data_IF_400404079922
#
_entry.id   IF_400404079922
#
_cell.length_a   1.000
_cell.length_b   1.000
_cell.length_c   1.000
_cell.angle_alpha   90.00
_cell.angle_beta   90.00
_cell.angle_gamma   90.00
#
_symmetry.space_group_name_H-M   'P 1'
#
loop_
_entity.id
_entity.type
_entity.pdbx_description
1 polymer ?
#
# COMPACT_ATOMS: atom_id res chain seq x y z
N UNK A 1 -6.61 29.59 0.82
CA UNK A 1 -6.20 28.29 1.10
C UNK A 1 -4.91 28.20 1.38
N UNK A 2 -3.92 27.41 2.41
CA UNK A 2 -3.07 27.49 2.73
C UNK A 2 -2.09 28.06 1.72
N UNK A 3 -1.28 29.22 1.66
CA UNK A 3 -0.64 30.09 0.59
C UNK A 3 -1.28 31.54 0.25
N UNK A 4 -2.40 31.86 0.53
CA UNK A 4 -3.44 33.07 0.39
C UNK A 4 -3.83 33.07 -0.67
N UNK A 5 -4.16 31.70 -1.94
CA UNK A 5 -4.93 31.39 -2.67
C UNK A 5 -6.97 31.46 -2.69
N UNK A 6 -7.55 31.97 -2.90
CA UNK A 6 -9.05 32.45 -3.08
C UNK A 6 -9.58 31.86 -4.02
N UNK A 7 -10.70 30.03 -3.21
CA UNK A 7 -11.38 29.59 -3.96
C UNK A 7 -12.81 29.73 -3.90
N UNK A 8 -13.51 29.67 -5.24
CA UNK A 8 -15.22 29.82 -5.39
C UNK A 8 -15.54 28.23 -4.99
N UNK A 9 -16.00 27.92 -3.78
CA UNK A 9 -16.84 26.99 -3.51
C UNK A 9 -18.44 27.02 -4.20
N UNK A 10 -19.27 25.97 -4.18
CA UNK A 10 -20.38 25.77 -4.10
C UNK A 10 -20.64 25.93 -3.09
N UNK A 11 -22.43 26.05 -2.90
CA UNK A 11 -23.28 26.44 -1.35
C UNK A 11 -22.68 24.72 -0.73
N UNK A 12 -23.16 23.42 -1.02
CA UNK A 12 -22.40 22.36 -0.75
C UNK A 12 -21.24 22.02 0.55
N UNK A 13 -19.95 23.01 -0.73
CA UNK A 13 -18.84 22.47 -0.07
C UNK A 13 -18.35 23.80 0.73
N UNK A 14 -18.90 24.74 1.13
CA UNK A 14 -18.53 25.61 1.91
C UNK A 14 -18.29 25.48 3.53
N UNK A 15 -18.95 24.33 4.03
CA UNK A 15 -18.47 24.11 5.29
C UNK A 15 -17.83 23.49 5.73
N UNK A 16 -17.42 22.24 4.30
CA UNK A 16 -15.82 21.60 3.69
C UNK A 16 -14.76 21.89 3.89
N UNK A 17 -15.12 23.38 3.17
CA UNK A 17 -13.52 24.36 2.61
C UNK A 17 -13.64 25.08 3.95
N UNK A 18 -14.23 25.59 5.16
CA UNK A 18 -14.24 25.85 6.56
C UNK A 18 -13.46 24.96 7.48
N UNK A 19 -13.95 24.04 7.28
CA UNK A 19 -12.96 22.93 8.23
C UNK A 19 -11.51 22.72 8.40
N UNK A 20 -11.45 23.15 6.61
CA UNK A 20 -9.74 22.84 6.15
C UNK A 20 -8.76 23.83 6.32
N UNK A 21 -9.47 24.92 6.61
CA UNK A 21 -9.02 25.91 6.55
C UNK A 21 -8.63 26.38 8.50
N UNK A 22 -9.44 25.77 9.50
CA UNK A 22 -9.46 25.72 10.58
C UNK A 22 -8.16 24.63 10.86
N UNK A 23 -7.80 23.95 10.03
CA UNK A 23 -7.10 22.48 10.57
C UNK A 23 -5.60 22.84 10.51
N UNK A 24 -5.38 23.91 9.72
CA UNK A 24 -4.67 24.48 8.93
C UNK A 24 -4.00 25.55 9.75
N UNK A 25 -4.81 26.36 10.65
CA UNK A 25 -4.31 27.33 11.44
C UNK A 25 -3.50 27.17 13.04
N UNK A 26 -4.55 25.95 12.93
CA UNK A 26 -4.01 24.91 14.44
C UNK A 26 -2.91 24.57 14.22
N UNK A 27 -1.91 23.94 13.02
CA UNK A 27 -1.03 23.67 12.93
C UNK A 27 -0.03 24.32 12.81
N UNK A 28 -0.06 25.70 12.13
CA UNK A 28 0.60 27.07 12.18
C UNK A 28 1.33 27.60 13.51
N UNK A 29 0.18 27.37 14.25
CA UNK A 29 0.57 27.97 15.97
C UNK A 29 1.73 26.68 16.68
N UNK A 30 1.44 25.52 16.13
CA UNK A 30 2.61 24.62 17.19
C UNK A 30 3.65 24.48 16.40
N UNK A 31 4.12 25.13 15.50
CA UNK A 31 5.75 25.32 14.92
C UNK A 31 6.18 26.81 15.39
N UNK A 32 6.09 27.26 15.96
CA UNK A 32 6.66 28.59 16.01
C UNK A 32 7.02 28.41 17.73
N UNK A 33 6.56 27.97 18.35
CA UNK A 33 6.60 27.18 19.95
C UNK A 33 8.20 26.51 20.28
N UNK A 34 8.42 26.01 18.76
CA UNK A 34 9.95 25.13 19.10
C UNK A 34 10.75 25.45 19.02
N UNK A 35 10.94 27.12 18.62
CA UNK A 35 12.46 27.24 18.23
C UNK A 35 12.99 28.65 19.13
N UNK A 36 12.53 28.70 19.94
CA UNK A 36 12.71 29.44 21.28
C UNK A 36 13.93 28.65 22.46
N UNK A 37 14.42 27.51 22.58
CA UNK A 37 14.99 27.06 23.60
C UNK A 37 16.84 26.39 22.52
N UNK A 38 17.02 27.24 22.23
CA UNK A 38 18.70 26.40 21.89
C UNK A 38 19.50 27.70 22.78
N UNK A 39 19.36 27.00 23.85
CA UNK A 39 20.65 27.99 24.93
C UNK A 39 21.63 26.98 25.11
N UNK A 40 22.77 27.34 24.74
CA UNK A 40 24.42 26.75 25.18
C UNK A 40 24.53 26.41 26.30
N UNK A 41 24.64 25.16 26.51
CA UNK A 41 25.57 24.43 27.20
C UNK A 41 27.11 23.86 27.08
N UNK A 42 28.24 24.13 27.20
CA UNK A 42 29.33 23.89 27.32
C UNK A 42 29.62 22.69 28.29
N UNK A 43 30.22 21.60 28.23
CA UNK A 43 31.03 20.54 28.40
C UNK A 43 31.75 20.82 30.10
N UNK A 44 31.43 20.34 30.61
CA UNK A 44 32.19 19.78 31.85
C UNK A 44 32.31 17.96 31.93
N UNK A 45 33.52 17.40 31.60
CA UNK A 45 33.93 15.88 33.02
C UNK A 45 33.68 15.99 34.14
N UNK A 46 33.34 14.60 34.66
CA UNK A 46 34.08 14.49 36.08
C UNK A 46 33.43 12.68 36.60
N UNK A 47 33.93 11.76 36.48
CA UNK A 47 33.80 10.93 37.48
C UNK A 47 32.87 10.54 38.37
N UNK A 48 32.52 8.92 38.21
CA UNK A 48 31.35 7.92 39.03
C UNK A 48 32.05 8.14 40.08
N UNK A 49 31.31 7.60 41.22
CA UNK A 49 29.95 6.44 41.17
C UNK A 49 29.22 6.63 42.37
N UNK A 50 27.27 6.05 42.36
CA UNK A 50 26.85 6.28 43.80
C UNK A 50 25.48 6.01 43.23
N UNK A 51 25.16 4.47 44.48
CA UNK A 51 24.21 3.98 44.28
C UNK A 51 23.00 4.78 45.47
N UNK A 52 21.78 3.86 45.55
CA UNK A 52 20.98 4.40 46.12
C UNK A 52 20.32 4.70 45.01
N UNK A 53 18.12 4.16 45.14
CA UNK A 53 18.18 3.66 46.02
C UNK A 53 16.21 4.48 46.58
N UNK A 54 15.38 4.53 45.74
CA UNK A 54 14.52 4.57 46.46
C UNK A 54 13.27 4.52 45.20
N UNK A 55 12.01 3.47 45.22
CA UNK A 55 10.83 3.50 44.91
C UNK A 55 9.84 4.60 46.22
N UNK A 56 8.83 4.96 46.17
CA UNK A 56 7.80 4.69 45.08
C UNK A 56 6.94 6.54 44.88
N UNK A 57 6.23 6.35 44.47
CA UNK A 57 5.35 7.44 44.59
C UNK A 57 4.27 7.02 43.80
N UNK A 58 2.63 6.84 43.89
CA UNK A 58 1.34 6.16 43.41
C UNK A 58 0.80 7.66 43.13
N UNK A 59 0.46 8.02 41.52
CA UNK A 59 -0.07 9.36 42.10
C UNK A 59 -1.68 8.63 41.28
N UNK A 60 -2.23 9.04 42.25
CA UNK A 60 -3.98 8.85 42.18
C UNK A 60 -4.26 10.23 41.09
N UNK A 61 -4.86 10.06 40.06
CA UNK A 61 -5.74 11.07 39.46
C UNK A 61 -6.88 10.66 38.40
N UNK A 62 -8.00 10.49 39.39
CA UNK A 62 -9.25 10.52 38.89
C UNK A 62 -9.45 11.45 37.47
N UNK A 63 -10.35 11.32 36.41
CA UNK A 63 -11.25 12.14 35.64
C UNK A 63 -12.57 11.37 35.30
N UNK A 64 -13.52 12.13 36.10
CA UNK A 64 -14.96 12.29 36.42
C UNK A 64 -15.85 12.76 34.99
N UNK A 65 -16.43 12.40 34.51
CA UNK A 65 -17.79 13.10 33.74
C UNK A 65 -17.54 14.03 32.58
N UNK A 66 -18.06 13.39 31.60
CA UNK A 66 -19.02 14.48 31.00
C UNK A 66 -20.33 13.50 30.07
N UNK A 67 -21.01 12.84 30.89
CA UNK A 67 -22.43 12.91 30.04
C UNK A 67 -22.57 14.19 29.08
N UNK A 68 -23.41 13.85 28.32
CA UNK A 68 -23.59 15.18 27.01
C UNK A 68 -24.77 14.52 26.52
N UNK A 69 -26.04 14.08 26.81
CA UNK A 69 -27.18 14.11 26.30
C UNK A 69 -27.77 15.50 25.12
N UNK A 70 -28.46 14.96 24.36
CA UNK A 70 -29.35 15.44 23.60
C UNK A 70 -28.85 15.92 22.48
N UNK A 71 -29.92 15.73 21.02
CA UNK A 71 -31.05 16.51 20.08
C UNK A 71 -31.57 15.27 19.55
N UNK A 72 -32.64 15.18 19.06
CA UNK A 72 -33.67 16.41 18.78
C UNK A 72 -33.99 15.70 17.26
N UNK A 73 -34.96 14.83 16.47
CA UNK A 73 -36.20 15.25 15.91
C UNK A 73 -35.51 16.16 14.71
N UNK A 74 -35.60 15.41 13.37
CA UNK A 74 -36.10 16.26 12.18
C UNK A 74 -35.96 14.81 11.49
N UNK A 75 -37.35 14.44 11.09
CA UNK A 75 -38.61 15.36 10.00
C UNK A 75 -38.32 14.46 8.71
N UNK A 76 -38.74 13.52 8.79
CA UNK A 76 -39.10 12.64 7.83
C UNK A 76 -40.42 13.22 6.31
N UNK A 77 -39.79 13.90 5.62
CA UNK A 77 -40.56 14.31 5.04
C UNK A 77 -40.64 13.91 3.70
N UNK A 78 -41.54 12.97 3.18
CA UNK A 78 -41.65 12.43 2.18
C UNK A 78 -41.95 13.40 1.34
N UNK A 79 -41.51 14.09 0.37
CA UNK A 79 -41.98 14.23 -1.16
C UNK A 79 -42.45 13.07 -2.33
N UNK A 80 -43.50 12.65 -2.11
CA UNK A 80 -43.81 12.23 -3.52
C UNK A 80 -43.69 12.80 -4.87
N UNK A 81 -42.61 13.10 -5.20
CA UNK A 81 -42.98 13.61 -7.04
C UNK A 81 -43.31 12.66 -7.87
N UNK A 82 -44.04 12.72 -8.09
CA UNK A 82 -44.94 12.19 -9.38
C UNK A 82 -43.93 12.74 -10.33
N UNK A 83 -43.17 12.13 -10.93
CA UNK A 83 -42.35 12.40 -12.25
C UNK A 83 -43.24 11.72 -13.44
N UNK A 84 -44.16 12.00 -13.99
CA UNK A 84 -44.95 11.56 -15.19
C UNK A 84 -43.75 12.12 -16.32
N UNK A 85 -43.63 11.04 -17.32
CA UNK A 85 -43.17 10.85 -18.43
C UNK A 85 -41.98 11.43 -18.50
N UNK A 86 -41.46 10.75 -18.94
CA UNK A 86 -39.69 10.33 -19.39
C UNK A 86 -39.14 9.43 -19.49
N UNK A 87 -40.08 8.09 -19.76
CA UNK A 87 -39.86 6.69 -20.19
C UNK A 87 -39.29 6.09 -21.09
N UNK A 88 -38.40 7.29 -22.16
CA UNK A 88 -37.57 6.14 -23.22
C UNK A 88 -36.19 6.27 -23.37
N UNK A 89 -35.82 7.11 -22.75
CA UNK A 89 -33.84 7.23 -22.77
C UNK A 89 -33.37 6.58 -21.26
N UNK A 90 -33.79 6.21 -20.34
CA UNK A 90 -33.60 5.71 -19.60
C UNK A 90 -32.91 3.84 -20.11
N UNK A 91 -31.28 4.43 -20.64
CA UNK A 91 -31.06 3.23 -20.84
C UNK A 91 -30.83 1.94 -20.14
N UNK A 92 -31.03 0.63 -20.12
CA UNK A 92 -31.48 -0.28 -19.09
C UNK A 92 -30.65 -0.51 -18.22
N UNK A 93 -30.32 0.18 -17.20
CA UNK A 93 -29.62 -0.05 -16.21
C UNK A 93 -29.49 -1.33 -15.78
N UNK A 94 -28.49 -2.35 -15.68
CA UNK A 94 -28.52 -3.30 -15.14
C UNK A 94 -27.61 -3.32 -13.73
N UNK A 95 -27.48 -4.60 -12.84
CA UNK A 95 -26.63 -4.36 -11.52
C UNK A 95 -25.53 -5.25 -11.99
N UNK A 96 -24.39 -4.92 -11.96
CA UNK A 96 -23.48 -5.43 -12.32
C UNK A 96 -23.31 -6.51 -10.79
N UNK A 97 -22.96 -7.85 -11.08
CA UNK A 97 -22.75 -9.02 -10.29
C UNK A 97 -21.70 -9.13 -9.18
N UNK A 98 -20.50 -8.08 -9.57
CA UNK A 98 -19.38 -8.21 -9.12
C UNK A 98 -18.99 -7.04 -7.96
N UNK A 99 -19.66 -6.06 -8.90
CA UNK A 99 -19.60 -4.58 -7.72
C UNK A 99 -21.03 -4.09 -7.33
N UNK A 100 -22.33 -4.52 -7.54
CA UNK A 100 -23.00 -4.25 -7.10
C UNK A 100 -23.47 -3.15 -7.57
N UNK A 101 -22.78 -2.23 -8.59
CA UNK A 101 -23.53 -0.73 -9.23
C UNK A 101 -24.51 -0.96 -10.32
N UNK A 102 -24.75 -0.15 -10.07
CA UNK A 102 -26.27 0.50 -11.67
C UNK A 102 -25.24 0.65 -12.97
N UNK A 103 -25.18 -0.05 -14.21
CA UNK A 103 -24.39 0.22 -15.13
C UNK A 103 -25.06 -0.03 -16.41
N UNK A 104 -24.99 1.02 -17.59
CA UNK A 104 -26.13 0.28 -18.41
C UNK A 104 -25.84 -1.03 -19.13
N UNK A 105 -26.77 -1.87 -19.51
CA UNK A 105 -26.85 -2.84 -20.48
C UNK A 105 -25.27 -2.80 -21.12
N UNK A 106 -25.07 -2.11 -21.71
CA UNK A 106 -24.22 -2.21 -22.81
C UNK A 106 -22.70 -2.63 -22.30
N UNK A 107 -22.71 -1.78 -21.26
CA UNK A 107 -21.36 -1.73 -20.90
C UNK A 107 -21.24 -2.98 -19.86
N UNK A 108 -21.94 -3.72 -19.48
CA UNK A 108 -21.57 -5.05 -19.56
C UNK A 108 -21.53 -6.50 -20.29
N UNK A 109 -20.28 -7.49 -19.67
CA UNK A 109 -20.06 -8.68 -20.15
C UNK A 109 -20.31 -9.55 -19.60
N UNK A 110 -20.89 -10.47 -19.84
CA UNK A 110 -21.41 -12.18 -19.78
C UNK A 110 -20.59 -13.36 -19.61
N UNK A 111 -19.99 -13.21 -18.51
CA UNK A 111 -19.17 -14.20 -18.12
C UNK A 111 -19.77 -15.88 -17.74
N UNK A 112 -19.44 -17.12 -18.10
CA UNK A 112 -19.66 -18.25 -17.21
C UNK A 112 -18.49 -19.16 -16.35
N UNK A 113 -18.90 -18.98 -15.31
CA UNK A 113 -18.45 -20.06 -14.09
C UNK A 113 -18.46 -21.27 -14.55
N UNK A 114 -17.10 -21.98 -14.37
CA UNK A 114 -17.23 -23.59 -14.32
C UNK A 114 -18.48 -24.53 -13.90
N UNK A 115 -19.04 -24.00 -13.19
CA UNK A 115 -20.42 -24.79 -12.21
C UNK A 115 -21.53 -24.28 -13.48
N UNK A 116 -21.61 -23.60 -14.39
CA UNK A 116 -23.03 -23.27 -15.25
C UNK A 116 -23.22 -21.91 -14.77
N UNK A 117 -22.66 -21.27 -14.12
CA UNK A 117 -23.09 -19.63 -13.84
C UNK A 117 -22.80 -18.75 -14.83
N UNK A 118 -24.16 -18.06 -14.95
CA UNK A 118 -23.63 -17.02 -16.01
C UNK A 118 -24.22 -15.37 -15.33
N UNK A 119 -22.78 -14.66 -14.96
CA UNK A 119 -22.35 -13.64 -14.34
C UNK A 119 -22.65 -12.25 -15.46
N UNK A 120 -23.09 -11.53 -14.85
CA UNK A 120 -23.39 -9.94 -16.05
C UNK A 120 -22.37 -8.69 -15.23
N UNK A 121 -21.28 -8.79 -15.64
CA UNK A 121 -20.41 -8.03 -14.90
C UNK A 121 -19.91 -6.92 -15.81
N UNK A 122 -19.74 -5.69 -15.10
CA UNK A 122 -19.00 -4.15 -15.86
C UNK A 122 -17.56 -4.82 -16.30
N UNK A 123 -16.59 -3.92 -17.02
CA UNK A 123 -15.54 -4.44 -18.02
C UNK A 123 -14.61 -4.75 -16.83
N UNK A 124 -14.69 -3.79 -15.46
CA UNK A 124 -13.60 -4.05 -14.76
C UNK A 124 -13.45 -5.01 -13.75
N UNK A 125 -14.64 -5.35 -13.54
CA UNK A 125 -15.08 -6.73 -12.75
C UNK A 125 -14.80 -7.84 -13.72
N UNK A 126 -15.19 -7.76 -15.25
CA UNK A 126 -14.94 -8.47 -16.05
C UNK A 126 -13.26 -9.35 -16.33
N UNK A 127 -12.46 -8.43 -16.28
CA UNK A 127 -11.06 -8.52 -16.46
C UNK A 127 -10.35 -8.69 -14.90
N UNK A 128 -10.80 -8.39 -13.89
CA UNK A 128 -10.50 -9.02 -12.42
C UNK A 128 -11.10 -10.80 -11.90
N UNK A 129 -12.42 -11.21 -12.31
CA UNK A 129 -12.90 -12.44 -12.85
C UNK A 129 -12.06 -12.95 -13.72
N UNK A 130 -12.02 -12.91 -14.96
CA UNK A 130 -10.92 -13.33 -15.92
C UNK A 130 -9.68 -14.08 -15.39
N UNK A 131 -9.04 -13.54 -14.55
CA UNK A 131 -7.96 -13.93 -13.65
C UNK A 131 -7.96 -15.29 -13.23
N UNK A 132 -9.39 -15.82 -12.64
CA UNK A 132 -9.57 -16.74 -12.14
C UNK A 132 -9.70 -18.06 -13.15
N UNK A 133 -9.05 -19.01 -12.50
CA UNK A 133 -8.79 -20.09 -13.91
C UNK A 133 -10.50 -20.79 -13.87
N UNK A 134 -11.31 -20.33 -13.21
CA UNK A 134 -13.10 -20.83 -13.26
C UNK A 134 -14.05 -19.80 -13.70
N UNK A 135 -13.71 -18.95 -14.71
CA UNK A 135 -14.87 -18.16 -15.39
C UNK A 135 -13.99 -17.90 -16.92
N UNK A 136 -14.98 -18.20 -17.74
CA UNK A 136 -14.84 -18.01 -19.09
C UNK A 136 -15.70 -17.12 -19.89
N UNK A 137 -15.10 -17.01 -20.79
CA UNK A 137 -16.02 -15.48 -22.32
C UNK A 137 -17.02 -16.84 -22.63
N UNK A 138 -18.28 -16.75 -22.98
CA UNK A 138 -19.24 -17.64 -23.68
C UNK A 138 -18.95 -16.99 -25.15
N UNK A 139 -18.74 -17.32 -25.97
CA UNK A 139 -18.38 -16.78 -27.58
C UNK A 139 -17.07 -15.95 -27.81
N UNK A 140 -16.00 -16.92 -27.43
CA UNK A 140 -13.98 -16.62 -27.86
C UNK A 140 -15.10 -17.91 -28.87
N UNK A 141 -15.75 -17.99 -30.13
CA UNK A 141 -15.19 -19.15 -31.28
C UNK A 141 -13.77 -18.32 -32.01
N UNK A 142 -12.90 -18.93 -30.83
CA UNK A 142 -11.34 -19.23 -32.07
C UNK A 142 -11.55 -20.30 -33.05
N UNK A 143 -12.16 -19.42 -33.74
CA UNK A 143 -12.20 -20.03 -35.38
C UNK A 143 -10.39 -19.64 -35.38
N UNK A 144 -9.21 -20.91 -35.05
CA UNK A 144 -8.29 -21.07 -36.12
C UNK A 144 -7.15 -21.95 -34.77
N UNK A 145 -6.73 -22.86 -35.79
CA UNK A 145 -5.32 -23.35 -34.90
C UNK A 145 -5.43 -24.09 -33.55
N UNK A 146 -5.50 -25.38 -34.15
CA UNK A 146 -5.09 -26.09 -33.37
C UNK A 146 -3.47 -26.52 -33.70
N UNK A 147 -2.45 -26.62 -32.19
CA UNK A 147 -1.56 -27.09 -32.29
C UNK A 147 -0.85 -27.49 -31.00
N UNK A 148 -0.74 -28.54 -30.98
CA UNK A 148 -0.58 -29.43 -29.81
C UNK A 148 0.97 -29.13 -29.06
N UNK A 149 0.99 -29.83 -27.55
CA UNK A 149 2.30 -29.49 -26.84
C UNK A 149 3.70 -29.59 -27.17
N UNK A 150 4.53 -28.64 -27.98
CA UNK A 150 5.87 -28.93 -27.94
C UNK A 150 6.59 -27.86 -27.65
N UNK A 151 7.65 -28.42 -26.55
CA UNK A 151 8.36 -27.81 -26.24
C UNK A 151 9.24 -26.88 -26.78
N UNK A 152 9.38 -25.65 -25.89
CA UNK A 152 11.26 -25.29 -25.48
C UNK A 152 11.14 -23.77 -26.85
N UNK A 153 11.20 -22.75 -26.21
CA UNK A 153 12.20 -21.99 -26.94
C UNK A 153 11.97 -20.39 -26.55
N UNK A 154 12.76 -19.91 -25.95
CA UNK A 154 13.09 -18.15 -25.70
C UNK A 154 12.62 -17.74 -26.82
N UNK A 155 12.25 -16.75 -27.05
CA UNK A 155 12.92 -15.44 -28.15
C UNK A 155 11.79 -14.25 -27.49
N UNK A 156 12.51 -13.03 -27.22
CA UNK A 156 12.70 -11.62 -27.06
C UNK A 156 11.78 -11.01 -28.00
N UNK A 157 10.71 -10.62 -26.71
CA UNK A 157 9.62 -9.20 -27.37
C UNK A 157 10.55 -7.76 -27.56
N UNK A 158 10.55 -8.16 -29.04
CA UNK A 158 10.90 -6.95 -30.29
C UNK A 158 9.60 -5.69 -29.85
N UNK A 159 10.23 -4.51 -29.66
CA UNK A 159 8.61 -3.53 -29.59
C UNK A 159 9.50 -2.52 -30.40
N UNK A 160 8.70 -2.48 -31.93
CA UNK A 160 8.61 -1.96 -32.93
C UNK A 160 8.29 -0.50 -32.38
N UNK A 161 9.17 0.79 -32.88
CA UNK A 161 8.43 1.96 -32.57
C UNK A 161 9.10 2.84 -33.81
N UNK A 162 8.25 3.36 -34.68
CA UNK A 162 8.32 4.34 -35.93
C UNK A 162 8.59 5.21 -35.07
N UNK A 163 9.89 6.10 -35.61
CA UNK A 163 9.99 7.80 -35.57
C UNK A 163 10.92 7.75 -36.54
N UNK A 164 9.92 8.62 -37.20
CA UNK A 164 10.96 9.27 -38.32
C UNK A 164 11.85 10.70 -38.31
N UNK A 165 13.03 10.59 -38.32
CA UNK A 165 13.18 12.34 -38.76
C UNK A 165 14.42 12.80 -37.66
N UNK A 166 15.70 12.66 -38.59
CA UNK A 166 16.95 13.96 -38.40
C UNK A 166 18.27 13.50 -38.06
N UNK A 167 18.53 13.19 -39.26
CA UNK A 167 19.95 13.38 -39.55
C UNK A 167 21.35 13.51 -39.05
N UNK A 168 21.79 12.50 -39.30
CA UNK A 168 22.93 13.15 -40.10
C UNK A 168 24.65 13.53 -38.89
N UNK A 169 25.31 12.78 -38.25
CA UNK A 169 27.11 13.01 -38.57
C UNK A 169 27.67 11.67 -38.68
N UNK A 170 28.62 11.42 -39.36
CA UNK A 170 29.44 10.34 -39.12
C UNK A 170 30.60 10.73 -38.25
N UNK A 171 30.96 9.93 -37.43
CA UNK A 171 32.58 9.94 -37.14
C UNK A 171 32.73 8.42 -37.40
N UNK A 172 33.48 7.87 -38.37
CA UNK A 172 34.63 6.65 -38.68
C UNK A 172 35.36 7.16 -37.48
N UNK A 173 35.49 5.91 -36.56
CA UNK A 173 37.15 5.70 -36.31
C UNK A 173 37.27 4.25 -35.38
N UNK A 174 37.70 3.35 -36.15
CA UNK A 174 38.13 1.81 -36.20
C UNK A 174 39.06 1.63 -34.89
N UNK A 175 39.51 0.39 -34.58
CA UNK A 175 40.28 -0.18 -33.76
C UNK A 175 39.65 -0.34 -32.61
N UNK A 176 39.28 -2.03 -32.93
CA UNK A 176 40.06 -3.15 -33.06
C UNK A 176 41.17 -3.09 -31.59
N UNK A 177 40.37 -4.15 -30.54
CA UNK A 177 41.31 -4.50 -30.03
C UNK A 177 40.24 -5.59 -29.40
N UNK A 178 40.48 -7.30 -29.88
CA UNK A 178 40.07 -8.05 -29.57
C UNK A 178 40.58 -8.48 -28.22
N UNK A 179 39.78 -8.59 -27.03
CA UNK A 179 39.59 -9.00 -25.86
C UNK A 179 38.93 -10.51 -25.83
N UNK A 180 39.72 -11.22 -26.51
CA UNK A 180 39.24 -13.09 -26.63
C UNK A 180 39.91 -13.80 -24.88
N UNK A 181 38.51 -14.75 -25.09
CA UNK A 181 38.48 -15.58 -24.18
C UNK A 181 39.31 -15.07 -22.60
N UNK A 182 38.92 -14.67 -21.68
CA UNK A 182 39.05 -14.62 -20.41
C UNK A 182 38.04 -15.17 -19.70
N UNK A 183 37.78 -15.97 -19.29
CA UNK A 183 36.25 -16.85 -19.00
C UNK A 183 36.02 -15.93 -17.70
N UNK A 184 34.43 -15.46 -17.80
CA UNK A 184 33.46 -15.22 -16.75
C UNK A 184 33.92 -16.04 -15.64
N UNK A 185 34.87 -16.11 -14.88
CA UNK A 185 35.02 -16.57 -13.66
C UNK A 185 33.44 -16.40 -12.87
N UNK A 186 32.74 -17.00 -12.32
CA UNK A 186 31.46 -16.91 -12.18
C UNK A 186 31.73 -15.85 -10.54
N UNK A 187 31.03 -14.26 -11.17
CA UNK A 187 31.15 -13.21 -9.83
C UNK A 187 30.66 -13.65 -9.07
N UNK A 188 31.26 -14.19 -7.90
CA UNK A 188 31.45 -14.18 -6.41
C UNK A 188 29.94 -13.97 -6.22
N UNK A 189 28.65 -14.10 -5.89
CA UNK A 189 27.24 -13.81 -5.72
C UNK A 189 27.16 -12.88 -4.80
N UNK A 190 27.93 -12.56 -4.01
CA UNK A 190 27.95 -11.41 -2.87
C UNK A 190 27.63 -9.81 -3.66
N UNK A 191 27.76 -9.83 -4.80
CA UNK A 191 27.67 -8.55 -5.23
C UNK A 191 25.97 -7.87 -5.34
N UNK A 192 25.48 -9.41 -5.80
CA UNK A 192 23.77 -9.47 -6.09
C UNK A 192 23.22 -8.84 -5.00
N UNK A 193 24.05 -9.36 -3.43
CA UNK A 193 23.18 -8.85 -2.12
C UNK A 193 23.91 -7.18 -1.49
N UNK A 194 24.64 -6.61 -2.13
CA UNK A 194 25.02 -5.64 -1.80
C UNK A 194 24.60 -4.35 -2.37
N UNK A 195 23.40 -4.76 -3.34
CA UNK A 195 22.25 -3.78 -4.00
C UNK A 195 21.14 -3.95 -3.55
N UNK A 196 20.62 -4.95 -2.66
CA UNK A 196 19.61 -5.44 -2.46
C UNK A 196 19.51 -4.37 -1.16
N UNK A 197 20.60 -4.62 -0.67
CA UNK A 197 20.50 -3.02 1.09
C UNK A 197 20.91 -2.32 0.81
N UNK A 198 20.49 -1.19 -0.40
CA UNK A 198 20.50 0.73 -0.42
C UNK A 198 19.26 0.85 -0.38
N UNK A 199 19.27 2.10 0.42
CA UNK A 199 18.44 2.85 0.28
C UNK A 199 17.75 3.86 -0.69
N UNK A 200 16.37 3.52 -1.51
CA UNK A 200 16.07 4.06 -2.33
C UNK A 200 16.25 5.19 -2.86
N UNK A 201 16.05 6.08 -1.57
CA UNK A 201 16.13 7.77 -1.56
C UNK A 201 17.18 7.68 -1.13
N UNK A 202 18.30 7.73 -0.38
CA UNK A 202 19.75 8.61 -0.13
C UNK A 202 20.89 7.62 -0.55
N UNK A 203 20.89 6.55 -1.35
CA UNK A 203 21.74 5.58 -2.26
C UNK A 203 22.63 4.72 -1.02
N UNK A 204 22.29 5.14 0.39
CA UNK A 204 23.20 4.53 1.26
C UNK A 204 23.04 2.79 1.78
N UNK A 205 24.04 2.13 1.43
CA UNK A 205 23.77 0.69 2.32
C UNK A 205 23.46 1.01 3.99
N UNK A 206 22.85 0.03 3.79
CA UNK A 206 21.89 -0.09 5.29
C UNK A 206 22.54 -2.06 6.09
N UNK A 207 22.52 -1.34 6.93
CA UNK A 207 23.07 -2.64 7.83
C UNK A 207 21.92 -3.09 8.32
N UNK A 208 20.34 -2.64 8.29
CA UNK A 208 19.49 -3.18 8.49
C UNK A 208 17.94 -3.48 7.92
N UNK A 209 17.35 -4.12 7.67
CA UNK A 209 16.05 -4.28 6.80
C UNK A 209 15.44 -2.90 6.38
N UNK A 210 15.46 -2.89 5.21
CA UNK A 210 14.52 -1.62 4.52
C UNK A 210 13.34 -1.82 4.74
N UNK A 211 12.76 -0.54 4.82
CA UNK A 211 11.13 -0.42 5.00
C UNK A 211 10.95 -0.51 3.60
N UNK A 212 9.83 -1.25 3.41
CA UNK A 212 8.89 -1.47 1.83
C UNK A 212 7.75 -0.33 2.16
N UNK A 213 7.88 0.91 1.39
CA UNK A 213 6.75 1.91 1.93
C UNK A 213 6.04 2.15 0.52
N UNK A 214 4.63 2.40 0.26
CA UNK A 214 4.21 2.72 -0.47
C UNK A 214 3.93 4.16 -0.19
N UNK A 215 4.38 5.28 -1.15
CA UNK A 215 4.04 6.52 -0.85
C UNK A 215 2.56 6.87 -1.31
N UNK A 216 2.04 7.87 -0.95
CA UNK A 216 0.82 8.82 -1.89
C UNK A 216 0.68 8.53 -2.85
N UNK A 217 1.76 8.28 -4.01
CA UNK A 217 1.54 8.54 -5.61
C UNK A 217 1.84 7.31 -6.00
N UNK A 218 1.07 5.99 -5.23
CA UNK A 218 0.88 4.62 -5.05
C UNK A 218 2.67 3.88 -5.56
N UNK A 219 3.19 4.47 -5.36
CA UNK A 219 4.88 3.87 -5.78
C UNK A 219 5.20 3.30 -4.95
N UNK A 220 6.37 1.88 -4.97
CA UNK A 220 6.64 1.05 -3.75
C UNK A 220 7.94 1.54 -3.94
N UNK A 221 8.53 1.67 -2.14
CA UNK A 221 9.84 2.09 -2.45
C UNK A 221 10.67 1.76 -1.26
N UNK A 222 12.30 1.32 -0.84
CA UNK A 222 13.06 0.92 0.12
C UNK A 222 13.46 1.74 0.47
N UNK A 223 13.36 1.92 1.63
CA UNK A 223 13.90 3.52 2.56
C UNK A 223 14.59 2.85 3.67
N UNK A 224 15.45 3.31 4.44
CA UNK A 224 16.45 3.18 5.44
C UNK A 224 15.57 3.83 6.28
N UNK A 225 15.86 3.59 8.12
CA UNK A 225 15.02 4.08 8.86
C UNK A 225 14.81 5.58 9.17
N UNK A 226 16.16 6.42 8.44
CA UNK A 226 16.26 7.59 8.71
C UNK A 226 15.17 8.17 7.51
N UNK A 227 15.25 7.80 6.46
CA UNK A 227 14.25 8.29 5.37
C UNK A 227 13.18 7.78 5.42
N UNK A 228 12.76 6.83 5.86
CA UNK A 228 11.13 6.19 6.52
C UNK A 228 10.92 7.12 7.63
N UNK A 229 11.58 7.60 8.31
CA UNK A 229 11.08 8.62 9.17
C UNK A 229 10.45 10.04 8.70
N UNK A 230 11.34 10.37 7.63
CA UNK A 230 11.63 11.62 7.39
C UNK A 230 9.90 11.69 6.19
N UNK A 231 10.02 10.30 5.52
CA UNK A 231 8.52 10.60 4.74
C UNK A 231 7.08 10.40 5.63
N UNK A 232 7.53 9.55 6.82
CA UNK A 232 6.37 9.87 7.90
C UNK A 232 6.41 11.08 8.42
N UNK A 233 7.27 12.10 8.51
CA UNK A 233 7.07 13.19 9.39
C UNK A 233 6.35 14.32 7.82
N UNK A 234 6.95 14.21 6.62
CA UNK A 234 6.21 14.89 5.91
C UNK A 234 5.07 13.97 5.11
N UNK A 235 4.55 13.39 5.38
CA UNK A 235 2.77 12.72 5.18
C UNK A 235 3.01 12.36 3.81
N UNK A 236 3.97 12.06 3.25
CA UNK A 236 4.84 10.94 1.73
C UNK A 236 4.01 9.73 1.94
N UNK A 237 4.09 8.85 3.28
CA UNK A 237 4.11 7.80 2.97
C UNK A 237 2.29 7.19 2.83
N UNK A 238 2.10 6.58 2.44
CA UNK A 238 0.60 5.97 2.23
C UNK A 238 0.20 4.93 3.13
N UNK A 239 0.94 3.50 3.49
CA UNK A 239 1.45 2.65 4.08
C UNK A 239 2.76 2.18 4.36
N UNK A 240 3.48 1.78 5.21
CA UNK A 240 4.20 0.99 5.90
C UNK A 240 4.63 -0.31 5.59
N UNK A 241 4.96 -1.43 4.78
CA UNK A 241 5.18 -2.51 5.31
C UNK A 241 5.67 -3.05 6.44
N UNK A 242 5.39 -4.06 7.25
CA UNK A 242 6.25 -4.49 8.74
C UNK A 242 7.22 -5.10 8.13
N UNK A 243 8.11 -5.67 8.69
CA UNK A 243 9.74 -5.65 9.07
C UNK A 243 9.52 -7.48 9.19
N UNK A 244 10.58 -7.87 8.55
CA UNK A 244 10.37 -9.32 8.89
C UNK A 244 10.95 -9.88 9.77
N UNK A 245 11.52 -9.04 10.76
CA UNK A 245 12.18 -9.43 12.32
C UNK A 245 10.77 -9.03 13.09
N UNK A 246 10.13 -7.93 12.80
CA UNK A 246 8.86 -7.32 13.40
C UNK A 246 7.67 -8.20 13.41
N UNK A 247 7.53 -9.26 12.30
CA UNK A 247 6.68 -9.88 11.92
C UNK A 247 6.69 -11.30 12.92
N UNK A 248 8.02 -11.81 12.75
CA UNK A 248 8.89 -12.97 13.78
C UNK A 248 8.34 -12.64 15.15
N UNK A 249 8.47 -11.28 15.52
CA UNK A 249 8.26 -10.79 16.98
C UNK A 249 6.37 -11.39 17.85
N UNK A 250 5.80 -10.64 16.82
CA UNK A 250 4.21 -10.37 16.16
C UNK A 250 3.78 -11.81 16.59
N UNK A 251 4.31 -13.13 16.12
CA UNK A 251 3.78 -14.79 15.83
C UNK A 251 4.97 -15.55 16.99
N UNK A 252 6.33 -14.80 16.98
CA UNK A 252 6.78 -14.96 18.62
C UNK A 252 6.97 -17.05 17.63
N UNK A 253 8.43 -16.82 16.37
CA UNK A 253 8.67 -17.61 15.74
C UNK A 253 9.84 -17.29 15.72
N UNK A 254 11.42 -17.93 15.22
CA UNK A 254 12.21 -17.74 15.23
C UNK A 254 12.78 -17.38 14.09
N UNK A 255 14.09 -16.88 14.17
CA UNK A 255 14.96 -16.37 12.43
C UNK A 255 15.12 -17.55 11.48
N UNK A 256 15.01 -18.42 12.05
CA UNK A 256 15.42 -19.61 11.07
C UNK A 256 13.79 -20.62 11.27
N UNK A 257 12.42 -20.23 11.72
CA UNK A 257 11.44 -20.67 11.64
C UNK A 257 10.78 -20.92 10.08
N UNK A 258 10.51 -22.35 9.84
CA UNK A 258 10.30 -22.78 8.70
C UNK A 258 8.75 -21.97 8.54
N UNK A 259 8.10 -22.39 7.11
CA UNK A 259 7.12 -21.90 6.53
C UNK A 259 6.04 -22.52 7.35
N UNK A 260 5.85 -23.75 7.81
CA UNK A 260 5.03 -24.71 8.43
C UNK A 260 4.78 -24.25 9.92
N UNK A 261 6.05 -23.87 10.83
CA UNK A 261 6.07 -23.09 11.96
C UNK A 261 5.34 -22.16 11.98
N UNK A 262 5.59 -21.23 10.94
CA UNK A 262 5.26 -19.77 10.92
C UNK A 262 3.39 -19.89 10.76
N UNK A 263 2.82 -20.84 10.35
CA UNK A 263 1.75 -20.98 10.00
C UNK A 263 1.00 -21.97 11.11
N UNK A 264 1.41 -22.72 11.60
CA UNK A 264 1.55 -22.82 13.21
C UNK A 264 1.05 -22.09 14.30
N UNK A 265 2.35 -21.12 14.60
CA UNK A 265 2.22 -19.98 15.48
C UNK A 265 1.01 -19.12 15.05
N UNK A 266 1.02 -18.52 13.36
CA UNK A 266 -0.21 -17.92 12.62
C UNK A 266 -1.17 -18.36 13.56
N UNK A 267 -1.92 -19.71 13.15
CA UNK A 267 -3.44 -19.89 13.75
C UNK A 267 -3.43 -19.84 15.38
N UNK A 268 -2.12 -20.30 15.94
CA UNK A 268 -2.30 -20.08 17.51
C UNK A 268 -2.53 -18.32 17.54
N UNK A 269 -2.23 -17.62 17.08
CA UNK A 269 -2.15 -16.14 17.08
C UNK A 269 -3.64 -15.87 16.96
N UNK A 270 -3.88 -15.82 15.88
CA UNK A 270 -5.62 -15.86 15.30
C UNK A 270 -6.36 -16.16 16.55
N UNK A 271 -6.10 -17.48 17.03
CA UNK A 271 -7.19 -18.06 18.04
C UNK A 271 -6.82 -17.17 19.41
N UNK A 272 -6.21 -16.43 19.29
CA UNK A 272 -6.05 -15.71 20.84
C UNK A 272 -6.25 -14.08 20.39
N UNK A 273 -5.91 -13.36 19.40
CA UNK A 273 -6.02 -12.10 18.86
C UNK A 273 -7.89 -12.57 18.09
N UNK A 274 -8.28 -12.98 18.08
CA UNK A 274 -9.62 -13.19 17.45
C UNK A 274 -10.44 -12.00 18.02
N UNK A 275 -11.36 -11.03 17.41
CA UNK A 275 -12.40 -10.47 18.24
C UNK A 275 -13.59 -11.49 18.32
N UNK A 276 -14.09 -11.73 18.06
CA UNK A 276 -15.12 -12.92 19.14
C UNK A 276 -14.72 -13.32 20.37
N UNK A 277 -13.29 -13.13 20.78
CA UNK A 277 -12.63 -13.30 22.10
C UNK A 277 -12.85 -12.21 22.78
N UNK A 278 -13.41 -12.50 24.20
CA UNK A 278 -13.22 -11.24 24.96
C UNK A 278 -11.92 -10.64 25.06
N UNK A 279 -10.91 -11.33 25.27
CA UNK A 279 -9.31 -9.89 24.80
C UNK A 279 -8.77 -9.84 23.48
N UNK A 280 -9.36 -10.75 22.56
CA UNK A 280 -9.04 -9.77 21.31
C UNK A 280 -9.39 -8.69 20.41
N UNK A 281 -8.99 -8.34 19.65
CA UNK A 281 -9.43 -6.92 18.41
C UNK A 281 -9.55 -7.19 17.21
N UNK A 282 -9.54 -6.16 16.80
CA UNK A 282 -9.99 -6.31 15.05
C UNK A 282 -8.10 -5.67 14.97
N UNK A 283 -8.05 -4.66 15.53
CA UNK A 283 -6.26 -3.99 14.90
C UNK A 283 -5.38 -5.59 16.13
N UNK A 284 -5.48 -5.90 17.01
CA UNK A 284 -4.74 -6.89 17.16
C UNK A 284 -4.68 -8.09 16.05
N UNK A 285 -5.66 -8.87 15.61
CA UNK A 285 -6.39 -9.43 14.58
C UNK A 285 -5.43 -8.96 13.36
N UNK A 286 -5.86 -7.80 13.28
CA UNK A 286 -4.93 -7.54 11.62
C UNK A 286 -3.28 -7.39 11.83
N UNK A 287 -2.80 -7.15 12.93
CA UNK A 287 -1.60 -7.01 13.40
C UNK A 287 -1.14 -8.31 13.21
N UNK A 288 -1.85 -9.41 13.23
CA UNK A 288 -1.63 -11.06 13.16
C UNK A 288 -1.14 -10.93 11.72
N UNK A 289 -2.41 -11.05 11.37
CA UNK A 289 -2.26 -11.20 9.95
C UNK A 289 -1.60 -10.29 8.90
N UNK A 290 -1.03 -9.59 8.71
CA UNK A 290 -0.23 -8.54 8.63
C UNK A 290 1.10 -9.23 8.83
N UNK A 291 1.70 -9.65 9.72
CA UNK A 291 2.95 -10.59 10.34
C UNK A 291 3.07 -11.52 9.45
N UNK A 292 1.66 -12.47 8.92
CA UNK A 292 2.07 -13.64 8.53
C UNK A 292 2.26 -13.57 6.85
N UNK A 293 1.24 -12.52 6.76
CA UNK A 293 1.65 -12.26 5.13
C UNK A 293 2.92 -11.33 4.73
N UNK A 294 3.55 -11.01 5.40
CA UNK A 294 5.13 -10.79 5.69
C UNK A 294 5.61 -12.06 5.59
N UNK A 295 5.78 -12.67 5.90
CA UNK A 295 6.59 -13.51 6.71
C UNK A 295 6.81 -14.57 5.07
N UNK A 296 5.55 -14.57 5.16
CA UNK A 296 5.38 -15.78 3.79
C UNK A 296 5.86 -15.27 2.38
N UNK A 297 5.70 -13.82 1.74
CA UNK A 297 5.98 -12.95 1.09
C UNK A 297 7.87 -13.47 1.25
N UNK A 298 8.44 -13.24 2.63
CA UNK A 298 10.05 -13.24 2.70
C UNK A 298 10.55 -14.79 2.00
N UNK A 299 9.75 -15.83 2.38
CA UNK A 299 10.31 -17.11 2.13
C UNK A 299 10.21 -17.37 0.72
N UNK A 300 9.40 -16.47 0.27
CA UNK A 300 9.07 -16.72 -1.36
C UNK A 300 9.92 -16.15 -2.16
N UNK A 301 10.21 -15.06 -1.38
CA UNK A 301 11.56 -14.29 -2.19
C UNK A 301 12.98 -14.62 -1.69
N UNK A 302 13.50 -15.77 -0.81
CA UNK A 302 14.26 -16.24 -0.96
C UNK A 302 15.06 -17.37 -1.07
#
# INVERSE_FOLDING_TARGET
MPGGERVTCCPECAEHARAVRDRAGDRSASSDSARTRSGSRTRSTATSPGSGGSEPQAGDSSNAGRTGSSSARSGSSTRVTESTGNSSIDHQRATCDGCAQSVPETDLETLMVTDGTTLSCCRSCAIEAAKRDDVFRPGGVDRDSGSGPDSSTRTETGTTTDTAGGSSSRSDSSDDDGIDGGGSLPTDDRDYDRDRNRCTQCRDAVAVERYRVTTIDGRTEWLCPACKAEAEEDGILESVAMRTTRAREVLGVGDDATLEEIHEAYRVQVKRAHPDRRSGSRSAFQLVTDAYERLREAEDDA
#
